data_IF_915733805927
#
_entry.id   IF_915733805927
#
_cell.length_a   1.000
_cell.length_b   1.000
_cell.length_c   1.000
_cell.angle_alpha   90.00
_cell.angle_beta   90.00
_cell.angle_gamma   90.00
#
_symmetry.space_group_name_H-M   'P 1'
#
loop_
_entity.id
_entity.type
_entity.pdbx_description
1 polymer ?
#
# COMPACT_ATOMS: atom_id res chain seq x y z
N UNK A 1 -48.54 50.20 16.65
CA UNK A 1 -47.57 50.70 15.47
C UNK A 1 -46.34 49.89 15.89
N UNK A 2 -45.64 48.94 14.93
CA UNK A 2 -44.64 48.20 14.81
C UNK A 2 -43.56 49.08 14.79
N UNK A 3 -42.24 49.30 15.86
CA UNK A 3 -40.93 48.66 15.05
C UNK A 3 -40.33 47.75 16.44
N UNK A 4 -39.69 46.58 15.83
CA UNK A 4 -38.80 45.63 16.79
C UNK A 4 -37.29 45.89 16.36
N UNK A 5 -36.66 46.62 17.26
CA UNK A 5 -35.31 46.98 16.35
C UNK A 5 -34.07 47.42 17.65
N UNK A 6 -33.78 45.94 18.48
CA UNK A 6 -33.42 45.62 19.46
C UNK A 6 -32.18 45.52 18.70
N UNK A 7 -31.27 47.00 19.45
CA UNK A 7 -29.72 47.04 18.99
C UNK A 7 -29.65 45.21 19.70
N UNK A 8 -28.88 44.26 19.25
CA UNK A 8 -28.43 43.15 19.13
C UNK A 8 -26.22 43.26 19.60
N UNK A 9 -26.06 44.34 18.92
CA UNK A 9 -24.77 44.74 18.63
C UNK A 9 -24.37 45.69 20.15
N UNK A 10 -24.01 44.89 21.38
CA UNK A 10 -23.25 45.41 22.23
C UNK A 10 -22.13 44.62 21.97
N UNK A 11 -21.00 45.43 21.83
CA UNK A 11 -19.33 45.13 21.48
C UNK A 11 -18.83 43.58 22.57
N UNK A 12 -19.72 43.32 23.24
CA UNK A 12 -19.61 41.91 24.09
C UNK A 12 -19.69 41.02 23.27
N UNK A 13 -20.92 41.10 22.78
CA UNK A 13 -21.64 39.94 21.91
C UNK A 13 -20.97 39.97 20.11
N UNK A 14 -20.59 40.64 20.02
CA UNK A 14 -19.38 40.88 19.08
C UNK A 14 -18.44 40.13 19.20
N UNK A 15 -17.64 40.15 20.14
CA UNK A 15 -16.58 39.39 20.79
C UNK A 15 -17.06 37.62 20.66
N UNK A 16 -18.12 37.64 21.17
CA UNK A 16 -18.37 36.27 21.30
C UNK A 16 -19.26 35.55 19.86
N UNK A 17 -19.70 36.57 19.03
CA UNK A 17 -19.54 36.01 17.86
C UNK A 17 -18.42 35.48 17.38
N UNK A 18 -17.51 35.99 16.78
CA UNK A 18 -16.30 36.29 16.39
C UNK A 18 -15.56 34.83 17.11
N UNK A 19 -15.62 34.63 18.63
CA UNK A 19 -14.94 33.32 18.71
C UNK A 19 -15.79 32.70 18.39
N UNK A 20 -16.43 32.59 18.42
CA UNK A 20 -17.64 31.47 17.46
C UNK A 20 -17.37 31.14 16.43
N UNK A 21 -17.73 31.92 15.81
CA UNK A 21 -16.72 31.51 14.19
C UNK A 21 -15.75 31.46 13.96
N UNK A 22 -14.66 32.03 14.67
CA UNK A 22 -13.32 31.56 15.31
C UNK A 22 -12.87 30.04 15.31
N UNK A 23 -13.90 29.40 16.26
CA UNK A 23 -13.83 27.92 17.16
C UNK A 23 -14.47 26.92 15.19
N UNK A 24 -15.30 27.52 14.92
CA UNK A 24 -15.93 26.48 13.64
C UNK A 24 -14.64 26.66 12.69
N UNK A 25 -14.26 27.67 11.98
CA UNK A 25 -12.89 28.04 11.16
C UNK A 25 -11.75 27.10 11.79
N UNK A 26 -11.21 26.95 13.16
CA UNK A 26 -10.10 26.25 13.95
C UNK A 26 -10.20 24.63 13.79
N UNK A 27 -12.00 24.13 14.02
CA UNK A 27 -12.36 23.34 13.77
C UNK A 27 -12.20 22.11 12.32
N UNK A 28 -12.97 23.18 11.35
CA UNK A 28 -13.03 22.85 10.47
C UNK A 28 -11.27 22.56 9.28
N UNK A 29 -10.39 23.77 9.89
CA UNK A 29 -8.59 23.71 9.72
C UNK A 29 -8.79 22.12 10.20
N UNK A 30 -8.47 22.19 11.36
CA UNK A 30 -7.80 21.06 11.81
C UNK A 30 -8.51 19.47 11.44
N UNK A 31 -9.66 19.36 11.15
CA UNK A 31 -10.55 18.50 10.53
C UNK A 31 -9.83 18.04 9.24
N UNK A 32 -9.77 19.24 8.26
CA UNK A 32 -9.11 18.73 6.52
C UNK A 32 -7.80 18.53 6.96
N UNK A 33 -6.76 19.09 7.40
CA UNK A 33 -5.18 18.43 8.26
C UNK A 33 -5.09 17.16 8.41
N UNK A 34 -6.35 16.82 9.23
CA UNK A 34 -5.99 15.16 9.69
C UNK A 34 -6.65 14.33 8.28
N UNK A 35 -7.58 14.84 7.85
CA UNK A 35 -8.02 13.95 6.55
C UNK A 35 -6.96 13.99 5.87
N UNK A 36 -5.47 14.67 5.83
CA UNK A 36 -4.58 14.98 4.24
C UNK A 36 -3.49 13.83 4.77
N UNK A 37 -3.82 12.98 5.65
CA UNK A 37 -3.16 11.64 6.46
C UNK A 37 -3.21 10.58 6.23
N UNK A 38 -4.14 10.26 5.12
CA UNK A 38 -4.42 9.31 4.47
C UNK A 38 -3.86 9.45 3.27
N UNK A 39 -2.45 8.85 4.21
CA UNK A 39 -1.07 8.08 3.21
C UNK A 39 -1.92 7.30 2.59
N UNK A 40 -2.16 7.94 0.81
CA UNK A 40 -2.39 6.64 -0.30
C UNK A 40 -1.77 5.86 -0.11
N UNK A 41 -2.15 4.17 0.10
CA UNK A 41 -1.61 3.16 0.03
C UNK A 41 -0.43 3.45 -1.05
N UNK A 42 0.86 3.54 -1.22
CA UNK A 42 1.94 4.15 -2.27
C UNK A 42 1.49 3.22 -2.88
N UNK A 43 1.09 3.44 -4.25
CA UNK A 43 0.77 3.37 -5.63
C UNK A 43 1.88 2.29 -5.75
N UNK A 44 1.39 0.71 -5.31
CA UNK A 44 2.34 -0.45 -5.37
C UNK A 44 2.77 0.00 -6.85
N UNK A 45 4.07 0.37 -7.09
CA UNK A 45 4.88 0.51 -8.39
C UNK A 45 4.38 -0.67 -8.78
N UNK A 46 4.19 -0.72 -9.77
CA UNK A 46 3.64 -1.54 -10.89
C UNK A 46 5.14 -2.10 -11.38
N UNK A 47 5.97 -2.95 -10.06
CA UNK A 47 6.94 -3.17 -10.23
C UNK A 47 7.65 -4.22 -9.16
N UNK A 48 6.76 -4.33 -8.25
CA UNK A 48 6.64 -5.09 -7.67
C UNK A 48 5.38 -6.21 -8.27
N UNK A 49 5.05 -6.57 -9.73
CA UNK A 49 4.55 -7.06 -10.45
C UNK A 49 5.25 -8.50 -9.55
N UNK A 50 4.90 -9.17 -8.98
CA UNK A 50 5.90 -10.47 -8.21
C UNK A 50 5.31 -11.47 -9.47
N UNK A 51 6.41 -11.82 -10.45
CA UNK A 51 6.11 -12.41 -11.37
C UNK A 51 6.10 -13.63 -10.79
N UNK A 52 5.12 -14.58 -10.78
CA UNK A 52 4.97 -16.16 -11.13
C UNK A 52 6.51 -16.84 -11.30
N UNK A 53 7.45 -17.05 -10.08
CA UNK A 53 8.37 -17.71 -11.52
C UNK A 53 10.06 -17.39 -10.64
N UNK A 54 9.01 -15.42 -10.50
CA UNK A 54 10.46 -14.83 -9.78
C UNK A 54 10.63 -14.59 -7.94
N UNK A 55 11.94 -15.68 -7.82
CA UNK A 55 11.83 -15.91 -6.71
C UNK A 55 13.05 -15.21 -5.95
N UNK A 56 14.13 -14.97 -6.71
CA UNK A 56 15.19 -13.68 -6.22
C UNK A 56 14.05 -11.92 -6.37
N UNK A 57 13.42 -11.78 -6.32
CA UNK A 57 12.51 -10.82 -6.47
C UNK A 57 13.42 -9.81 -7.79
N UNK A 58 13.74 -9.87 -8.50
CA UNK A 58 14.89 -9.44 -9.99
C UNK A 58 13.66 -8.68 -10.15
N UNK A 59 12.00 -8.98 -10.65
CA UNK A 59 11.39 -8.42 -11.73
C UNK A 59 11.63 -9.14 -12.87
N UNK A 60 12.03 -10.10 -12.80
CA UNK A 60 12.42 -10.68 -14.13
C UNK A 60 12.60 -12.55 -14.09
N UNK A 61 11.36 -13.52 -14.66
CA UNK A 61 11.81 -14.76 -14.34
C UNK A 61 13.04 -14.91 -15.32
N UNK A 62 14.36 -15.74 -14.85
CA UNK A 62 15.74 -16.29 -14.74
C UNK A 62 15.77 -17.34 -14.46
N UNK A 63 16.71 -17.80 -15.38
CA UNK A 63 17.65 -19.18 -14.75
C UNK A 63 18.50 -19.11 -12.94
N UNK A 64 18.59 -17.94 -12.62
CA UNK A 64 18.85 -17.84 -11.40
C UNK A 64 17.67 -17.97 -10.24
N UNK A 65 16.25 -18.11 -10.92
CA UNK A 65 15.45 -18.35 -10.05
C UNK A 65 15.10 -19.62 -9.78
N UNK A 66 15.00 -20.72 -11.22
CA UNK A 66 15.67 -21.94 -11.04
C UNK A 66 16.68 -22.60 -9.86
N UNK A 67 17.59 -21.67 -9.81
CA UNK A 67 18.67 -22.08 -9.12
C UNK A 67 18.25 -22.05 -7.66
N UNK A 68 17.71 -21.00 -7.32
CA UNK A 68 17.38 -21.03 -5.62
C UNK A 68 15.90 -21.32 -5.41
N UNK A 69 14.85 -21.99 -6.34
CA UNK A 69 14.11 -23.14 -5.90
C UNK A 69 15.14 -24.32 -5.93
N UNK A 70 16.08 -24.54 -6.21
CA UNK A 70 17.02 -25.96 -5.77
C UNK A 70 17.31 -26.24 -5.02
N UNK A 71 17.91 -24.31 -4.12
CA UNK A 71 18.29 -24.69 -3.13
C UNK A 71 17.43 -24.96 -1.94
N UNK A 72 16.25 -24.07 -2.43
CA UNK A 72 15.16 -24.16 -1.63
C UNK A 72 14.79 -25.78 -1.20
N UNK A 73 14.22 -26.36 -2.23
CA UNK A 73 13.99 -27.68 -2.15
C UNK A 73 15.02 -29.01 -1.94
N UNK A 74 16.03 -28.39 -2.01
CA UNK A 74 17.21 -28.94 -1.06
C UNK A 74 17.18 -28.96 0.12
N UNK A 75 16.79 -27.82 0.65
CA UNK A 75 16.58 -27.37 2.43
C UNK A 75 17.70 -26.76 2.73
N UNK A 76 18.68 -26.41 1.66
CA UNK A 76 19.79 -25.58 2.07
C UNK A 76 19.73 -23.94 2.61
N UNK A 77 18.19 -23.67 2.17
CA UNK A 77 17.90 -22.05 2.06
C UNK A 77 16.48 -22.61 2.59
N UNK A 78 15.72 -21.85 3.67
CA UNK A 78 14.65 -21.64 3.92
C UNK A 78 14.01 -20.73 2.94
N UNK A 79 12.61 -21.12 2.74
CA UNK A 79 12.04 -20.39 1.76
C UNK A 79 10.85 -19.41 2.62
N UNK A 80 11.25 -18.15 1.74
CA UNK A 80 10.35 -16.75 2.21
C UNK A 80 9.49 -16.74 2.31
N UNK A 81 8.14 -16.46 2.90
CA UNK A 81 6.78 -15.87 1.98
C UNK A 81 6.46 -15.26 1.28
N UNK A 82 7.89 -14.62 0.53
CA UNK A 82 7.57 -13.87 -0.63
C UNK A 82 8.02 -15.22 -1.80
N UNK A 83 9.00 -15.75 -1.31
CA UNK A 83 9.45 -16.75 -2.16
C UNK A 83 7.89 -17.59 -2.90
N UNK A 84 7.51 -18.23 -1.27
CA UNK A 84 6.51 -18.91 -1.46
C UNK A 84 5.22 -18.65 -2.38
N UNK A 85 5.03 -17.19 -2.26
CA UNK A 85 4.17 -16.44 -3.19
C UNK A 85 4.39 -16.32 -4.64
N UNK A 86 5.94 -16.40 -5.08
CA UNK A 86 6.03 -16.81 -6.19
C UNK A 86 6.13 -17.84 -6.85
N UNK A 87 5.59 -19.07 -6.20
CA UNK A 87 5.53 -20.42 -6.83
C UNK A 87 5.14 -20.58 -7.93
N UNK A 88 5.71 -21.61 -8.59
CA UNK A 88 5.24 -21.24 -10.39
C UNK A 88 4.00 -22.48 -10.59
N UNK A 89 3.86 -23.30 -9.73
CA UNK A 89 2.99 -24.21 -9.51
C UNK A 89 1.38 -23.85 -8.66
N UNK A 90 1.67 -23.29 -8.00
CA UNK A 90 0.22 -22.14 -6.67
C UNK A 90 0.23 -23.85 -5.96
N UNK A 91 1.32 -24.53 -5.82
CA UNK A 91 0.75 -25.86 -4.20
C UNK A 91 1.30 -25.38 -3.49
N UNK A 92 1.98 -24.29 -3.39
CA UNK A 92 2.30 -23.90 -1.80
C UNK A 92 3.65 -24.05 -1.10
N UNK A 93 4.37 -24.72 -2.46
CA UNK A 93 5.69 -25.35 -1.88
C UNK A 93 6.63 -25.53 -3.02
N UNK A 94 7.91 -24.95 -2.48
CA UNK A 94 9.08 -24.58 -3.93
C UNK A 94 9.63 -25.49 -4.02
N UNK A 95 9.04 -26.68 -5.31
CA UNK A 95 9.58 -27.58 -5.43
C UNK A 95 10.92 -28.01 -6.44
N UNK A 96 12.09 -29.39 -6.77
CA UNK A 96 12.87 -29.08 -8.18
C UNK A 96 11.60 -29.26 -9.17
N UNK A 97 10.39 -29.65 -9.39
CA UNK A 97 9.33 -29.59 -10.92
C UNK A 97 9.60 -28.16 -10.71
N UNK A 98 9.63 -27.37 -9.83
CA UNK A 98 8.42 -25.89 -10.37
C UNK A 98 10.13 -25.15 -11.29
N UNK A 99 11.04 -25.54 -10.64
CA UNK A 99 12.84 -25.13 -11.18
C UNK A 99 13.12 -25.52 -12.40
N UNK A 100 12.86 -26.63 -12.55
CA UNK A 100 12.22 -27.57 -14.55
C UNK A 100 11.51 -26.80 -15.40
N UNK A 101 10.21 -26.14 -14.54
CA UNK A 101 9.35 -26.19 -15.48
C UNK A 101 9.65 -24.15 -15.71
N UNK A 102 10.55 -23.65 -15.06
CA UNK A 102 10.70 -22.32 -15.25
C UNK A 102 12.01 -22.74 -16.53
N UNK A 103 13.06 -23.48 -16.02
CA UNK A 103 14.14 -23.63 -17.13
C UNK A 103 13.53 -23.75 -18.67
N UNK A 104 12.37 -25.02 -18.41
CA UNK A 104 12.25 -25.03 -19.64
C UNK A 104 11.01 -24.02 -20.79
N UNK A 105 10.41 -23.14 -19.68
CA UNK A 105 9.96 -21.74 -20.39
C UNK A 105 10.65 -20.79 -20.42
N UNK A 106 12.17 -20.70 -19.83
CA UNK A 106 13.25 -19.74 -20.13
C UNK A 106 14.11 -20.07 -21.52
N UNK A 107 14.08 -21.35 -21.90
CA UNK A 107 14.54 -22.02 -22.88
C UNK A 107 13.71 -21.97 -24.18
N UNK A 108 13.55 -21.41 -25.46
CA UNK A 108 12.81 -20.93 -25.97
C UNK A 108 13.80 -22.13 -27.38
N UNK A 109 12.69 -22.64 -28.02
CA UNK A 109 13.75 -23.04 -28.93
C UNK A 109 13.85 -22.56 -30.12
#
# INVERSE_FOLDING_TARGET
MHTHNRSIFSRQNLHILSLGTLAIVASFSLGIQSAGEVQPISLIEAGSIQLSGDVDGSGEVTVRDAIVILEIARGYVQATPEQLRADPNGDGTLTVDDAIRILRELSPR
#
